data_IF_691610651177
#
_entry.id   IF_691610651177
#
_cell.length_a   1.000
_cell.length_b   1.000
_cell.length_c   1.000
_cell.angle_alpha   90.00
_cell.angle_beta   90.00
_cell.angle_gamma   90.00
#
_symmetry.space_group_name_H-M   'P 1'
#
loop_
_entity.id
_entity.type
_entity.pdbx_description
1 polymer ?
#
# COMPACT_ATOMS: atom_id res chain seq x y z
N UNK A 1 18.22 18.26 -14.04
CA UNK A 1 18.73 18.17 -12.76
C UNK A 1 16.98 17.31 -11.85
N UNK A 2 17.55 17.10 -10.99
CA UNK A 2 16.69 16.23 -10.04
C UNK A 2 16.87 16.87 -8.44
N UNK A 3 17.26 17.96 -8.34
CA UNK A 3 17.10 18.91 -6.97
C UNK A 3 16.60 20.12 -7.03
N UNK A 4 16.58 21.28 -6.17
CA UNK A 4 16.59 22.41 -5.92
C UNK A 4 17.42 22.90 -5.66
N UNK A 5 18.01 23.70 -6.59
CA UNK A 5 19.10 24.39 -6.29
C UNK A 5 19.30 25.50 -5.58
N UNK A 6 18.51 26.59 -6.48
CA UNK A 6 17.99 27.68 -5.33
C UNK A 6 16.02 28.27 -5.16
N UNK A 7 16.10 28.86 -4.11
CA UNK A 7 14.82 29.15 -4.08
C UNK A 7 14.82 31.04 -3.88
N UNK A 8 14.62 32.15 -4.24
CA UNK A 8 14.68 33.46 -4.50
C UNK A 8 13.25 33.56 -4.60
N UNK A 9 13.20 35.52 -3.94
CA UNK A 9 12.37 36.01 -3.64
C UNK A 9 12.77 36.79 -4.97
N UNK A 10 13.99 37.45 -5.54
CA UNK A 10 14.45 38.30 -6.75
C UNK A 10 14.67 37.20 -7.60
N UNK A 11 14.59 37.94 -8.74
CA UNK A 11 15.33 36.86 -9.96
C UNK A 11 17.08 36.73 -9.91
N UNK A 12 17.09 35.19 -10.19
CA UNK A 12 18.23 35.06 -10.33
C UNK A 12 19.53 35.39 -11.06
N UNK A 13 20.88 36.19 -10.71
CA UNK A 13 21.42 36.32 -12.38
C UNK A 13 22.20 35.26 -12.57
N UNK A 14 23.09 35.20 -13.31
CA UNK A 14 23.99 34.52 -13.79
C UNK A 14 23.58 33.34 -13.84
N UNK A 15 22.40 32.87 -14.89
CA UNK A 15 22.13 31.76 -15.13
C UNK A 15 22.71 31.19 -16.08
N UNK A 16 22.70 29.78 -16.10
CA UNK A 16 23.44 29.17 -17.42
C UNK A 16 22.68 29.65 -18.52
N UNK A 17 23.47 29.73 -20.06
CA UNK A 17 22.64 30.29 -21.19
C UNK A 17 21.49 29.15 -21.85
N UNK A 18 21.84 27.92 -21.56
CA UNK A 18 20.64 26.86 -21.51
C UNK A 18 19.65 26.82 -20.12
N UNK A 19 19.38 27.95 -19.61
CA UNK A 19 18.74 27.23 -18.71
C UNK A 19 16.93 27.34 -19.48
N UNK A 20 16.21 26.58 -18.62
CA UNK A 20 15.02 26.65 -19.59
C UNK A 20 14.05 27.81 -18.21
N UNK A 21 13.29 28.41 -19.18
CA UNK A 21 12.15 28.94 -17.94
C UNK A 21 10.57 28.80 -18.35
N UNK A 22 10.22 28.85 -17.27
CA UNK A 22 8.86 27.96 -16.95
C UNK A 22 8.40 29.35 -16.01
N UNK A 23 7.23 29.55 -16.77
CA UNK A 23 5.91 30.71 -15.98
C UNK A 23 5.15 30.22 -15.68
N UNK A 24 5.24 30.33 -13.62
CA UNK A 24 4.35 29.62 -13.06
C UNK A 24 3.14 31.03 -12.17
N UNK A 25 3.47 31.99 -12.98
CA UNK A 25 2.57 33.28 -12.51
C UNK A 25 1.14 32.51 -12.17
N UNK A 26 0.56 32.96 -10.83
CA UNK A 26 -0.26 32.46 -10.37
C UNK A 26 -0.82 30.69 -9.81
N UNK A 27 0.52 30.30 -10.13
CA UNK A 27 0.32 28.67 -9.74
C UNK A 27 1.23 28.55 -8.52
N UNK A 28 1.12 27.29 -7.64
CA UNK A 28 1.69 26.48 -6.37
C UNK A 28 2.69 25.56 -7.03
N UNK A 29 3.97 25.84 -7.01
CA UNK A 29 4.68 24.61 -7.43
C UNK A 29 5.06 23.70 -5.72
N UNK A 30 4.80 22.63 -5.99
CA UNK A 30 4.45 21.32 -4.97
C UNK A 30 5.50 20.46 -5.23
N UNK A 31 6.73 19.62 -4.57
CA UNK A 31 7.07 18.32 -4.30
C UNK A 31 5.95 17.68 -5.51
N UNK A 32 6.66 16.77 -6.20
CA UNK A 32 5.83 15.63 -6.78
C UNK A 32 5.38 14.71 -5.58
N UNK A 33 4.29 14.48 -5.98
CA UNK A 33 3.02 13.30 -5.29
C UNK A 33 4.09 11.79 -4.95
N UNK A 34 4.35 11.45 -3.67
CA UNK A 34 4.63 10.11 -3.23
C UNK A 34 3.49 9.16 -3.08
N UNK A 35 3.20 8.38 -3.99
CA UNK A 35 2.20 7.42 -4.07
C UNK A 35 2.53 6.08 -3.49
N UNK A 36 2.35 5.55 -2.14
CA UNK A 36 3.09 5.03 -1.13
C UNK A 36 2.54 3.47 -1.47
N UNK A 37 1.38 3.55 -2.11
CA UNK A 37 0.44 2.22 -2.16
C UNK A 37 0.09 2.09 -3.08
N UNK A 38 0.72 1.56 -4.45
CA UNK A 38 0.08 0.91 -5.61
C UNK A 38 0.34 -0.22 -6.34
N UNK A 39 -0.64 -0.54 -6.98
CA UNK A 39 -0.69 -2.19 -7.46
C UNK A 39 -1.08 -1.91 -9.49
N UNK A 40 0.56 -2.07 -9.90
CA UNK A 40 0.70 -1.95 -11.47
C UNK A 40 0.67 -3.54 -11.73
N UNK A 41 0.76 -4.55 -11.32
CA UNK A 41 0.16 -5.84 -11.92
C UNK A 41 1.06 -6.86 -12.37
N UNK A 42 1.58 -5.94 -13.05
CA UNK A 42 2.96 -6.60 -13.48
C UNK A 42 4.14 -6.96 -12.99
N UNK A 43 4.67 -8.22 -12.66
CA UNK A 43 4.09 -9.15 -13.93
C UNK A 43 3.25 -9.86 -13.74
N UNK A 44 2.91 -10.68 -14.93
CA UNK A 44 1.69 -11.60 -14.76
C UNK A 44 -0.15 -11.34 -14.37
N UNK A 45 -0.04 -10.41 -14.36
CA UNK A 45 -1.06 -9.64 -13.96
C UNK A 45 -2.29 -8.03 -15.57
N UNK A 46 -0.98 -8.15 -16.32
CA UNK A 46 -0.86 -7.34 -17.05
C UNK A 46 -2.34 -6.84 -18.02
N UNK A 47 -3.22 -8.36 -18.30
CA UNK A 47 -4.45 -8.01 -18.56
C UNK A 47 -5.31 -6.89 -17.54
N UNK A 48 -4.81 -6.54 -15.98
CA UNK A 48 -5.46 -5.34 -15.63
C UNK A 48 -4.85 -4.28 -15.48
N UNK A 49 -3.32 -4.26 -15.55
CA UNK A 49 -2.61 -2.85 -15.94
C UNK A 49 -1.41 -3.13 -16.03
N UNK A 50 -0.48 -2.55 -16.27
CA UNK A 50 1.42 -2.84 -16.69
C UNK A 50 2.15 -1.47 -15.86
N UNK A 51 3.03 -1.58 -15.68
CA UNK A 51 4.30 -0.74 -15.25
C UNK A 51 4.01 0.54 -16.51
N UNK A 52 3.97 0.45 -17.70
CA UNK A 52 4.24 1.70 -18.54
C UNK A 52 3.24 2.64 -18.83
N UNK A 53 1.87 1.50 -18.60
CA UNK A 53 0.59 2.60 -18.66
C UNK A 53 0.53 3.40 -17.38
N UNK A 54 0.42 2.86 -16.22
CA UNK A 54 0.35 2.82 -14.90
C UNK A 54 1.45 4.38 -14.38
N UNK A 55 2.49 4.32 -14.46
CA UNK A 55 3.66 5.42 -14.78
C UNK A 55 3.19 6.51 -15.32
N UNK A 56 2.78 6.60 -16.72
CA UNK A 56 2.56 7.98 -17.13
C UNK A 56 1.08 8.20 -16.35
N UNK A 57 0.07 7.28 -16.18
CA UNK A 57 -0.77 8.02 -15.41
C UNK A 57 -1.01 8.58 -14.08
N UNK A 58 0.20 7.78 -13.17
CA UNK A 58 0.28 8.53 -12.48
C UNK A 58 1.31 10.04 -11.99
N UNK A 59 2.48 9.96 -13.09
CA UNK A 59 2.72 11.34 -13.51
C UNK A 59 1.58 12.35 -14.72
N UNK A 60 0.91 11.95 -14.70
CA UNK A 60 -0.60 12.73 -15.12
C UNK A 60 -1.18 13.62 -14.23
N UNK A 61 -0.72 12.39 -13.08
CA UNK A 61 -1.36 13.38 -11.91
C UNK A 61 -0.64 13.91 -10.98
N UNK A 62 0.34 14.12 -11.38
CA UNK A 62 1.46 14.84 -10.16
C UNK A 62 2.01 13.77 -9.31
N UNK A 63 2.06 12.16 -9.52
CA UNK A 63 2.64 11.61 -8.50
C UNK A 63 3.86 10.76 -9.44
N UNK A 64 5.11 11.32 -8.65
CA UNK A 64 6.19 11.15 -9.43
C UNK A 64 7.55 9.88 -8.67
N UNK A 65 6.72 9.52 -7.84
CA UNK A 65 7.40 8.38 -7.19
C UNK A 65 6.28 7.29 -6.57
N UNK A 66 6.01 6.12 -6.57
CA UNK A 66 5.19 5.11 -6.83
C UNK A 66 6.26 3.87 -5.79
N UNK A 67 5.24 3.76 -4.70
CA UNK A 67 5.87 2.17 -4.07
C UNK A 67 4.81 1.15 -4.24
N UNK A 68 5.06 0.13 -4.72
CA UNK A 68 4.13 -1.05 -5.57
C UNK A 68 4.79 -2.24 -5.03
N UNK A 69 3.23 -2.84 -4.52
CA UNK A 69 3.13 -4.07 -3.64
C UNK A 69 3.68 -5.24 -4.48
N UNK A 70 3.61 -6.44 -3.71
CA UNK A 70 4.17 -7.74 -4.36
C UNK A 70 3.70 -8.71 -4.55
N UNK A 71 2.00 -8.43 -4.56
CA UNK A 71 0.75 -9.30 -5.23
C UNK A 71 1.11 -9.47 -6.82
N UNK A 72 1.64 -9.56 -7.59
CA UNK A 72 2.40 -9.59 -8.92
C UNK A 72 1.80 -11.29 -9.24
N UNK A 73 2.61 -12.03 -10.30
CA UNK A 73 2.35 -13.44 -10.86
C UNK A 73 4.06 -13.43 -11.78
N UNK A 74 4.59 -14.45 -11.16
CA UNK A 74 4.65 -14.71 -9.69
C UNK A 74 5.00 -13.31 -8.60
N UNK A 75 4.43 -13.85 -6.89
CA UNK A 75 4.98 -12.30 -6.51
C UNK A 75 5.94 -12.28 -5.68
N UNK A 76 6.37 -11.18 -5.23
CA UNK A 76 7.60 -10.44 -5.35
C UNK A 76 7.81 -11.23 -3.30
N UNK A 77 8.43 -12.19 -3.60
CA UNK A 77 8.76 -13.41 -2.00
C UNK A 77 9.83 -13.55 -1.90
N UNK A 78 10.38 -13.80 -3.15
CA UNK A 78 11.96 -13.82 -3.09
C UNK A 78 12.95 -12.77 -3.59
N UNK A 79 14.31 -12.92 -3.17
CA UNK A 79 15.26 -11.95 -3.95
C UNK A 79 15.35 -12.04 -5.22
N UNK A 80 15.22 -13.30 -6.14
CA UNK A 80 15.22 -13.71 -7.40
C UNK A 80 14.15 -12.52 -7.93
N UNK A 81 12.76 -12.92 -7.18
CA UNK A 81 11.29 -12.06 -7.97
C UNK A 81 11.62 -10.51 -7.53
N UNK A 82 12.02 -10.18 -6.81
CA UNK A 82 12.41 -8.83 -6.30
C UNK A 82 13.55 -8.09 -7.56
N UNK A 83 14.68 -8.38 -7.27
CA UNK A 83 15.20 -8.62 -9.06
C UNK A 83 14.92 -8.50 -10.38
N UNK A 84 14.37 -9.55 -10.40
CA UNK A 84 13.53 -9.60 -11.93
C UNK A 84 12.62 -7.76 -12.36
N UNK A 85 11.60 -8.01 -10.81
CA UNK A 85 10.80 -7.16 -11.07
C UNK A 85 11.87 -5.76 -11.19
N UNK A 86 12.26 -5.23 -10.74
CA UNK A 86 13.05 -4.60 -10.31
C UNK A 86 13.82 -3.97 -11.80
N UNK A 87 14.29 -5.46 -12.77
CA UNK A 87 14.99 -5.02 -14.22
C UNK A 87 13.66 -4.68 -15.22
N UNK A 88 12.73 -5.28 -15.02
CA UNK A 88 11.63 -5.12 -15.51
C UNK A 88 10.74 -3.79 -15.39
N UNK A 89 11.11 -3.21 -14.51
CA UNK A 89 10.47 -1.72 -14.06
C UNK A 89 11.67 -0.71 -14.46
N UNK A 90 13.01 -0.98 -14.92
CA UNK A 90 13.92 -0.10 -15.17
C UNK A 90 13.98 -0.32 -17.00
N UNK A 91 13.36 -0.74 -17.52
CA UNK A 91 12.79 -0.98 -18.43
C UNK A 91 11.62 -0.20 -18.97
N UNK A 92 10.68 -0.40 -18.02
CA UNK A 92 9.12 0.22 -18.40
C UNK A 92 8.48 1.40 -17.55
N UNK A 93 9.40 1.64 -16.23
CA UNK A 93 8.46 2.72 -15.29
C UNK A 93 9.17 4.13 -16.18
N UNK A 94 8.23 5.16 -16.20
CA UNK A 94 8.38 6.58 -16.59
C UNK A 94 8.94 7.38 -15.08
N UNK A 95 8.37 7.04 -14.21
CA UNK A 95 8.15 7.49 -12.54
C UNK A 95 9.30 6.89 -12.12
N UNK A 96 9.63 7.61 -10.44
CA UNK A 96 10.36 7.13 -9.68
C UNK A 96 9.50 5.72 -9.01
N UNK A 97 10.22 4.66 -8.80
CA UNK A 97 9.74 3.10 -8.12
C UNK A 97 10.49 2.84 -6.92
N UNK A 98 9.60 2.27 -6.58
CA UNK A 98 10.30 1.43 -5.30
C UNK A 98 9.25 0.30 -4.80
N UNK A 99 9.65 -1.13 -4.80
CA UNK A 99 9.06 -1.90 -4.23
C UNK A 99 8.78 -2.46 -2.82
N UNK A 100 7.80 -3.46 -2.47
CA UNK A 100 7.85 -3.74 -1.22
C UNK A 100 7.91 -4.92 -1.58
N UNK A 101 8.96 -6.03 -0.28
CA UNK A 101 9.01 -7.54 -0.47
C UNK A 101 7.57 -8.17 0.42
N UNK A 102 7.39 -9.21 -0.51
CA UNK A 102 6.00 -9.69 0.19
C UNK A 102 6.23 -10.65 1.30
N UNK A 103 5.92 -10.75 2.56
CA UNK A 103 6.08 -11.93 3.42
C UNK A 103 5.03 -12.75 3.76
N UNK A 104 5.64 -14.24 3.69
CA UNK A 104 4.78 -15.89 3.66
C UNK A 104 5.03 -16.28 5.21
N UNK A 105 4.59 -16.88 5.39
CA UNK A 105 4.49 -18.29 6.61
C UNK A 105 6.14 -18.89 6.47
N UNK A 106 6.89 -18.34 5.47
CA UNK A 106 8.20 -19.35 5.14
C UNK A 106 9.41 -18.79 4.67
N UNK A 107 9.14 -17.05 4.48
CA UNK A 107 10.20 -16.23 4.07
C UNK A 107 11.06 -15.60 5.09
N UNK A 108 11.16 -15.42 6.37
CA UNK A 108 11.32 -14.63 7.69
C UNK A 108 13.01 -15.06 7.10
N UNK A 109 13.84 -15.44 7.34
CA UNK A 109 14.98 -15.06 6.41
C UNK A 109 15.76 -14.35 5.72
N UNK A 110 14.73 -14.65 4.35
CA UNK A 110 14.47 -13.78 3.19
C UNK A 110 14.25 -12.07 3.95
N UNK A 111 13.25 -12.18 4.42
CA UNK A 111 12.81 -10.85 4.84
C UNK A 111 13.58 -10.49 5.57
N UNK A 112 14.04 -10.92 6.58
CA UNK A 112 15.51 -10.10 7.46
C UNK A 112 16.87 -10.08 6.79
N UNK A 113 17.22 -10.41 6.31
CA UNK A 113 18.57 -10.21 5.40
C UNK A 113 18.27 -9.00 4.04
N UNK A 114 16.92 -8.80 3.33
CA UNK A 114 16.45 -8.24 2.43
C UNK A 114 17.38 -6.62 2.44
N UNK A 115 17.96 -5.81 1.61
CA UNK A 115 18.48 -4.62 2.42
C UNK A 115 17.25 -3.96 1.55
N UNK A 116 17.43 -2.63 2.39
CA UNK A 116 16.99 -0.89 2.04
C UNK A 116 17.15 -0.74 0.92
N UNK A 117 18.29 -0.63 0.39
CA UNK A 117 18.36 -0.52 -1.55
C UNK A 117 17.50 -1.40 -2.38
N UNK A 118 17.59 -2.38 -2.11
CA UNK A 118 16.95 -3.34 -3.01
C UNK A 118 15.27 -3.01 -2.68
N UNK A 119 14.29 -2.88 -1.28
CA UNK A 119 13.39 -2.76 -0.78
C UNK A 119 12.91 -1.61 -0.33
N UNK A 120 11.83 -1.12 -0.44
CA UNK A 120 11.19 0.66 0.25
C UNK A 120 10.20 -0.45 1.24
N UNK A 121 10.16 -1.33 1.90
CA UNK A 121 9.35 -1.97 2.91
C UNK A 121 9.28 -3.45 2.84
N UNK A 122 8.29 -4.07 3.73
CA UNK A 122 7.73 -5.39 3.59
C UNK A 122 6.28 -5.15 3.59
N UNK A 123 5.85 -6.16 2.79
CA UNK A 123 4.18 -6.32 2.47
C UNK A 123 3.60 -7.65 3.57
N UNK A 124 2.69 -7.39 4.91
CA UNK A 124 1.99 -8.70 5.62
C UNK A 124 0.99 -8.40 4.67
N UNK A 125 0.51 -9.72 4.30
CA UNK A 125 -1.03 -10.10 4.42
C UNK A 125 -2.03 -10.51 5.15
N UNK A 126 -2.58 -10.25 6.21
CA UNK A 126 -3.33 -11.02 7.36
C UNK A 126 -4.79 -11.52 6.73
N UNK A 127 -5.35 -11.14 6.08
CA UNK A 127 -6.61 -11.38 5.60
C UNK A 127 -6.51 -11.23 3.98
N UNK A 128 -7.53 -11.85 2.97
CA UNK A 128 -7.47 -11.36 1.43
C UNK A 128 -6.32 -11.58 0.69
N UNK A 129 -5.62 -12.23 0.42
CA UNK A 129 -4.30 -12.35 -0.13
C UNK A 129 -4.41 -13.43 -1.52
N UNK A 130 -3.77 -12.63 -2.60
CA UNK A 130 -2.96 -13.69 -3.84
C UNK A 130 -1.80 -14.35 -3.45
N UNK A 131 -1.90 -15.63 -4.66
CA UNK A 131 -0.94 -16.68 -4.07
C UNK A 131 -0.61 -16.87 -2.54
N UNK A 132 0.54 -17.18 -1.88
CA UNK A 132 1.06 -17.86 -0.77
C UNK A 132 1.42 -16.76 0.27
N UNK A 133 0.46 -15.40 0.01
CA UNK A 133 0.91 -14.40 0.88
C UNK A 133 -0.03 -14.39 1.99
N UNK A 134 -0.73 -14.99 2.17
CA UNK A 134 -1.57 -15.20 3.61
C UNK A 134 -0.78 -15.24 4.76
N UNK A 135 -0.13 -14.99 5.77
CA UNK A 135 0.27 -15.02 7.29
C UNK A 135 -0.44 -15.33 8.09
N UNK A 136 -0.72 -16.82 8.29
CA UNK A 136 -1.87 -17.12 9.55
C UNK A 136 -0.73 -17.93 10.37
N UNK A 137 -0.02 -18.37 10.25
CA UNK A 137 0.66 -19.09 11.29
C UNK A 137 1.35 -18.38 12.46
N UNK A 138 1.26 -18.14 13.35
CA UNK A 138 1.61 -17.66 14.70
C UNK A 138 2.74 -17.66 14.97
N UNK A 139 3.81 -18.41 14.58
CA UNK A 139 5.09 -18.67 14.90
C UNK A 139 5.86 -17.29 13.52
N UNK A 140 5.79 -18.22 12.43
CA UNK A 140 6.00 -17.07 11.53
C UNK A 140 5.25 -15.69 11.52
N UNK A 141 4.04 -15.11 11.80
CA UNK A 141 4.26 -13.93 12.71
C UNK A 141 5.00 -13.60 13.65
N UNK A 142 5.36 -14.06 14.71
CA UNK A 142 6.29 -13.73 15.66
C UNK A 142 7.56 -13.54 15.61
N UNK A 143 8.01 -14.26 14.10
CA UNK A 143 9.33 -14.03 13.79
C UNK A 143 9.47 -12.93 12.94
N UNK A 144 8.42 -12.78 11.78
CA UNK A 144 8.35 -11.27 11.23
C UNK A 144 8.12 -9.72 11.69
N UNK A 145 7.55 -10.07 13.07
CA UNK A 145 7.42 -9.12 14.04
C UNK A 145 8.55 -8.81 14.45
N UNK A 146 9.59 -9.38 14.78
CA UNK A 146 10.65 -9.19 15.27
C UNK A 146 12.07 -8.53 14.29
N UNK A 147 11.54 -8.18 13.08
CA UNK A 147 12.22 -7.47 12.11
C UNK A 147 11.43 -5.79 12.62
N UNK A 148 12.66 -5.54 13.25
CA UNK A 148 12.50 -4.20 13.81
C UNK A 148 13.08 -2.90 12.87
N UNK A 149 13.99 -3.19 11.84
CA UNK A 149 14.96 -2.16 10.96
C UNK A 149 14.23 -1.53 9.70
N UNK A 150 13.27 -2.73 9.40
CA UNK A 150 12.25 -2.25 8.08
C UNK A 150 10.78 -2.12 8.73
N UNK A 151 9.76 -1.22 7.82
CA UNK A 151 8.15 -0.78 7.79
C UNK A 151 7.84 -2.26 7.60
N UNK A 152 7.00 -2.60 8.43
CA UNK A 152 5.87 -3.64 7.83
C UNK A 152 4.82 -3.24 7.73
N UNK A 153 4.13 -3.51 6.32
CA UNK A 153 3.02 -2.42 5.80
C UNK A 153 1.86 -3.72 5.67
N UNK A 154 0.54 -3.17 6.67
CA UNK A 154 -0.22 -4.62 6.68
C UNK A 154 -1.67 -4.36 6.17
N UNK A 155 -1.75 -5.82 4.80
CA UNK A 155 -3.55 -5.18 4.76
C UNK A 155 -4.13 -6.66 5.95
N UNK A 156 -4.79 -5.18 6.98
CA UNK A 156 -5.60 -6.28 8.31
C UNK A 156 -7.08 -6.20 7.83
N UNK A 157 -6.90 -7.93 7.76
CA UNK A 157 -8.83 -8.32 7.87
C UNK A 157 -8.66 -9.46 8.55
N UNK A 158 -9.59 -9.49 9.52
CA UNK A 158 -9.59 -10.98 9.76
C UNK A 158 -10.68 -12.06 9.03
N UNK A 159 -9.82 -12.86 8.56
CA UNK A 159 -10.77 -14.03 7.30
C UNK A 159 -11.51 -14.30 8.18
N UNK A 160 -11.38 -15.03 9.18
CA UNK A 160 -12.34 -15.95 10.46
C UNK A 160 -13.92 -15.05 10.41
N UNK A 161 -13.81 -13.98 10.04
CA UNK A 161 -14.51 -13.01 10.50
C UNK A 161 -15.76 -12.77 8.95
N UNK A 162 -14.71 -12.46 7.84
CA UNK A 162 -14.91 -12.69 6.53
C UNK A 162 -15.69 -13.78 5.93
N UNK A 163 -15.22 -14.57 6.45
CA UNK A 163 -15.68 -16.71 5.92
C UNK A 163 -17.04 -16.66 6.66
N UNK A 164 -17.24 -16.19 8.33
CA UNK A 164 -18.59 -16.53 8.51
C UNK A 164 -19.53 -15.29 7.57
N UNK A 165 -19.40 -13.83 7.86
CA UNK A 165 -20.16 -13.20 7.28
C UNK A 165 -20.72 -13.90 5.90
N UNK A 166 -19.76 -14.26 4.70
CA UNK A 166 -19.92 -15.03 3.83
C UNK A 166 -21.08 -15.85 3.52
N UNK A 167 -20.54 -16.96 4.23
CA UNK A 167 -21.28 -17.87 4.77
C UNK A 167 -22.77 -17.07 4.44
N UNK A 168 -23.15 -16.19 5.92
CA UNK A 168 -24.41 -16.01 6.37
C UNK A 168 -25.44 -15.51 5.25
N UNK A 169 -24.44 -14.15 4.78
CA UNK A 169 -24.96 -13.77 3.77
C UNK A 169 -25.56 -14.74 2.48
N UNK A 170 -24.45 -15.26 2.01
CA UNK A 170 -25.06 -16.33 0.93
C UNK A 170 -25.82 -17.37 1.09
N UNK A 171 -26.13 -17.58 2.42
CA UNK A 171 -27.46 -18.45 2.74
C UNK A 171 -28.56 -17.74 2.82
N UNK A 172 -28.58 -16.44 2.95
CA UNK A 172 -29.54 -15.37 3.28
C UNK A 172 -30.00 -14.82 1.82
N UNK A 173 -29.13 -14.41 1.17
CA UNK A 173 -29.59 -13.73 -0.10
C UNK A 173 -28.74 -14.29 -1.68
N UNK A 174 -28.15 -15.40 -1.09
CA UNK A 174 -28.05 -16.23 -2.32
C UNK A 174 -27.52 -15.51 -3.75
N UNK A 175 -27.85 -16.43 -4.93
CA UNK A 175 -28.00 -15.21 -6.25
C UNK A 175 -28.35 -13.92 -6.08
N UNK A 176 -29.09 -13.31 -5.02
CA UNK A 176 -29.04 -11.89 -4.97
C UNK A 176 -28.32 -11.03 -4.27
N UNK A 177 -27.29 -11.73 -3.74
CA UNK A 177 -26.46 -10.81 -3.42
C UNK A 177 -25.71 -9.39 -4.29
N UNK A 178 -25.67 -8.58 -3.81
CA UNK A 178 -25.01 -7.47 -4.12
C UNK A 178 -23.74 -7.03 -3.51
N UNK A 179 -23.55 -5.68 -4.42
CA UNK A 179 -22.45 -5.06 -4.17
C UNK A 179 -22.36 -4.57 -2.57
N UNK A 180 -23.37 -3.83 -2.21
CA UNK A 180 -24.56 -3.43 -1.13
C UNK A 180 -23.77 -4.40 0.03
N UNK A 181 -24.00 -5.60 0.43
CA UNK A 181 -23.52 -6.49 1.41
C UNK A 181 -21.38 -6.73 1.20
N UNK A 182 -21.13 -5.96 0.42
CA UNK A 182 -19.47 -5.49 1.06
C UNK A 182 -18.95 -5.25 2.16
N UNK A 183 -19.56 -4.08 2.71
CA UNK A 183 -19.02 -3.60 3.64
C UNK A 183 -19.71 -4.21 4.93
N UNK A 184 -20.86 -5.04 4.64
CA UNK A 184 -21.40 -6.33 5.48
C UNK A 184 -20.46 -7.26 5.93
N UNK A 185 -20.27 -7.78 4.82
CA UNK A 185 -19.40 -9.25 4.51
C UNK A 185 -17.55 -8.58 5.28
N UNK A 186 -17.07 -7.96 4.81
CA UNK A 186 -15.88 -7.05 5.03
C UNK A 186 -16.39 -5.90 6.03
N UNK A 187 -16.82 -6.34 7.15
CA UNK A 187 -17.16 -5.44 8.06
C UNK A 187 -16.01 -4.38 9.23
N UNK A 188 -16.16 -3.42 9.44
CA UNK A 188 -15.64 -2.87 10.41
C UNK A 188 -15.02 -3.81 11.62
N UNK A 189 -15.83 -4.86 11.68
CA UNK A 189 -14.88 -5.34 13.08
C UNK A 189 -13.77 -6.44 12.55
N UNK A 190 -13.80 -6.71 11.12
CA UNK A 190 -12.95 -7.21 10.49
C UNK A 190 -11.79 -7.11 10.32
N UNK A 191 -11.60 -5.79 9.80
CA UNK A 191 -10.81 -4.68 10.24
C UNK A 191 -10.02 -4.34 11.45
N UNK A 192 -11.12 -3.76 12.72
CA UNK A 192 -10.45 -3.76 13.85
C UNK A 192 -9.93 -4.80 14.68
N UNK A 193 -10.34 -6.15 14.38
CA UNK A 193 -9.77 -7.36 14.97
C UNK A 193 -8.23 -7.59 14.51
N UNK A 194 -8.11 -7.48 13.05
CA UNK A 194 -6.77 -8.03 12.72
C UNK A 194 -6.06 -6.89 12.86
N UNK A 195 -6.39 -5.41 12.81
CA UNK A 195 -5.61 -4.01 13.33
C UNK A 195 -5.23 -4.05 14.87
N UNK A 196 -5.92 -4.49 15.33
CA UNK A 196 -5.61 -4.57 17.12
C UNK A 196 -4.42 -5.51 17.19
N UNK A 197 -4.92 -6.92 16.98
CA UNK A 197 -3.81 -7.65 16.70
C UNK A 197 -2.40 -7.46 16.13
N UNK A 198 -2.49 -7.02 15.12
CA UNK A 198 -1.14 -6.27 14.31
C UNK A 198 -0.47 -5.37 15.24
N UNK A 199 -1.14 -4.42 15.87
CA UNK A 199 -0.46 -3.19 16.38
C UNK A 199 -0.01 -4.17 18.08
N UNK A 200 -1.06 -4.30 18.68
CA UNK A 200 -0.38 -5.35 19.53
C UNK A 200 0.98 -6.06 19.40
N UNK A 201 1.10 -6.94 18.67
CA UNK A 201 2.17 -7.19 18.50
C UNK A 201 3.60 -6.40 18.08
N UNK A 202 3.30 -5.63 16.98
CA UNK A 202 3.95 -4.52 16.87
C UNK A 202 4.62 -3.67 18.00
N UNK A 203 4.18 -3.64 18.88
CA UNK A 203 4.33 -2.50 20.34
C UNK A 203 4.78 -4.06 21.65
N UNK A 204 4.96 -4.89 21.43
CA UNK A 204 5.47 -6.00 22.04
C UNK A 204 6.75 -5.80 21.44
N UNK A 205 6.91 -6.00 20.47
CA UNK A 205 8.60 -6.43 19.62
C UNK A 205 8.81 -5.00 19.25
N UNK A 206 8.54 -3.94 19.30
CA UNK A 206 9.01 -2.59 18.77
C UNK A 206 8.97 -2.50 17.27
N UNK A 207 8.31 -3.43 16.77
CA UNK A 207 8.31 -3.40 15.18
C UNK A 207 7.70 -2.01 14.60
N UNK A 208 8.20 -1.47 13.67
CA UNK A 208 7.89 -0.34 12.70
C UNK A 208 6.83 -1.14 11.55
N UNK A 209 5.51 -0.49 12.01
CA UNK A 209 4.28 -1.22 11.68
C UNK A 209 3.22 -0.28 10.85
N UNK A 210 2.79 -0.33 9.89
CA UNK A 210 1.75 0.18 8.87
C UNK A 210 0.94 -0.26 8.78
N UNK A 211 -0.47 0.53 9.00
CA UNK A 211 -2.09 -0.47 8.79
C UNK A 211 -2.26 0.39 7.44
N UNK A 212 -2.07 -0.04 6.15
CA UNK A 212 -2.12 -0.07 5.04
C UNK A 212 -3.52 0.37 4.76
N UNK A 213 -4.00 1.50 3.81
CA UNK A 213 -5.23 1.53 3.50
C UNK A 213 -6.34 1.92 4.90
N UNK A 214 -6.07 2.30 6.02
CA UNK A 214 -7.07 1.91 6.85
C UNK A 214 -8.42 2.87 6.59
N UNK A 215 -9.47 1.99 6.96
CA UNK A 215 -11.00 2.20 6.06
C UNK A 215 -11.94 2.29 6.83
N UNK A 216 -11.75 2.08 8.03
CA UNK A 216 -12.79 2.04 9.38
C UNK A 216 -12.19 3.39 10.40
N UNK A 217 -13.61 4.16 10.91
CA UNK A 217 -13.02 4.96 12.17
C UNK A 217 -12.63 4.47 13.37
N UNK A 218 -12.91 2.76 13.61
CA UNK A 218 -13.18 2.15 14.78
C UNK A 218 -11.48 2.12 14.94
N UNK A 219 -10.85 1.80 13.75
CA UNK A 219 -9.08 1.57 13.98
C UNK A 219 -8.54 2.74 14.25
N UNK A 220 -9.10 3.96 14.53
CA UNK A 220 -8.50 5.14 14.75
C UNK A 220 -8.30 5.21 16.22
N UNK A 221 -8.82 4.14 17.10
CA UNK A 221 -8.63 4.58 18.42
C UNK A 221 -7.02 3.43 18.44
N UNK A 222 -6.51 3.05 17.70
CA UNK A 222 -5.60 2.10 17.84
C UNK A 222 -4.17 2.94 17.34
N UNK A 223 -4.25 3.97 16.94
CA UNK A 223 -2.86 4.98 16.83
C UNK A 223 -3.42 5.88 17.65
N UNK A 224 -2.12 6.91 17.59
CA UNK A 224 -1.78 8.20 17.96
C UNK A 224 -1.35 9.46 17.58
N UNK A 225 -2.05 10.47 18.07
CA UNK A 225 -1.50 11.76 17.45
C UNK A 225 0.22 11.96 17.99
N UNK A 226 0.51 13.16 17.12
CA UNK A 226 1.95 13.30 16.93
C UNK A 226 2.40 13.25 15.90
N UNK A 227 3.82 14.22 15.91
CA UNK A 227 4.65 13.61 14.65
C UNK A 227 4.91 12.54 14.37
N UNK A 228 5.00 12.20 12.53
CA UNK A 228 5.37 10.93 12.47
C UNK A 228 6.53 10.59 12.57
N UNK A 229 7.34 11.33 12.62
CA UNK A 229 8.89 10.69 12.34
C UNK A 229 9.52 10.41 13.94
N UNK A 230 8.30 10.74 14.84
CA UNK A 230 8.78 10.08 16.03
C UNK A 230 7.79 8.50 16.40
N UNK A 231 7.00 8.19 15.34
CA UNK A 231 6.26 6.94 15.59
C UNK A 231 6.47 5.70 14.97
N UNK A 232 6.50 4.84 15.58
CA UNK A 232 6.58 3.05 15.00
C UNK A 232 5.60 2.60 14.22
N UNK A 233 4.28 3.17 15.12
CA UNK A 233 2.72 2.56 14.40
C UNK A 233 2.34 3.73 13.39
N UNK A 234 2.31 3.89 12.51
CA UNK A 234 1.52 4.63 11.19
C UNK A 234 0.47 4.15 10.60
N UNK A 235 -0.44 4.47 9.90
CA UNK A 235 -1.25 4.13 8.80
C UNK A 235 -1.40 4.97 7.73
N UNK A 236 -1.68 4.85 6.37
CA UNK A 236 -2.16 5.09 5.09
C UNK A 236 -3.69 5.68 5.14
N UNK A 237 -4.20 6.12 4.48
CA UNK A 237 -5.82 6.54 3.92
C UNK A 237 -5.79 6.52 2.66
N UNK A 238 -6.64 5.85 1.88
CA UNK A 238 -6.61 6.04 0.44
C UNK A 238 -7.84 6.95 0.14
N UNK A 239 -7.79 8.07 -1.32
CA UNK A 239 -8.57 8.90 -1.41
C UNK A 239 -10.03 7.99 -1.32
N UNK A 240 -10.07 6.98 -2.28
CA UNK A 240 -11.35 5.95 -2.40
C UNK A 240 -12.18 6.43 -0.79
N UNK A 241 -11.25 6.04 0.23
CA UNK A 241 -12.06 6.08 2.14
C UNK A 241 -12.06 7.23 2.44
N UNK A 242 -11.71 8.67 1.95
CA UNK A 242 -11.81 9.85 2.31
C UNK A 242 -13.34 10.11 1.65
N UNK A 243 -13.41 9.89 0.51
CA UNK A 243 -14.67 10.18 -0.33
C UNK A 243 -15.63 9.38 -0.64
N UNK A 244 -15.66 8.54 0.09
CA UNK A 244 -17.13 7.09 -0.43
C UNK A 244 -17.56 6.41 1.15
N UNK A 245 -18.45 6.24 1.31
CA UNK A 245 -19.04 5.46 2.46
C UNK A 245 -19.69 4.30 2.01
N UNK A 246 -20.61 3.45 3.01
CA UNK A 246 -20.91 1.99 2.69
C UNK A 246 -21.96 2.81 2.43
N UNK A 247 -22.62 3.68 2.77
CA UNK A 247 -23.94 3.97 2.01
C UNK A 247 -23.91 4.74 -0.08
N UNK A 248 -22.92 4.81 -0.41
CA UNK A 248 -22.15 4.89 -1.27
C UNK A 248 -23.04 3.80 -2.29
N UNK A 249 -22.64 2.56 -1.82
CA UNK A 249 -22.83 1.31 -2.60
C UNK A 249 -23.94 0.99 -2.54
N UNK A 250 -25.19 1.95 -2.02
CA UNK A 250 -26.48 1.78 -2.94
C UNK A 250 -26.66 2.72 -4.11
N UNK A 251 -25.93 3.57 -4.32
CA UNK A 251 -25.85 4.27 -5.75
C UNK A 251 -24.71 3.79 -7.02
N UNK A 252 -23.35 3.40 -6.22
CA UNK A 252 -22.15 2.91 -7.20
C UNK A 252 -22.58 1.75 -7.04
N UNK A 253 -22.60 0.77 -5.88
CA UNK A 253 -22.06 -0.52 -6.44
C UNK A 253 -21.07 -0.91 -6.51
N UNK A 254 -20.49 -1.61 -7.57
CA UNK A 254 -19.40 -2.51 -7.91
C UNK A 254 -18.40 -1.39 -8.38
N UNK A 255 -18.85 -0.24 -8.90
CA UNK A 255 -17.92 0.86 -9.09
C UNK A 255 -16.45 1.02 -8.34
N UNK A 256 -17.20 1.31 -6.88
CA UNK A 256 -16.53 1.54 -5.74
C UNK A 256 -15.86 0.57 -4.80
N UNK A 257 -16.33 -1.03 -5.47
CA UNK A 257 -15.87 -2.18 -4.39
C UNK A 257 -14.28 -1.81 -4.10
N UNK A 258 -14.06 -1.55 -2.95
CA UNK A 258 -12.38 -1.75 -2.90
C UNK A 258 -12.05 -2.89 -1.73
N UNK A 259 -11.38 -3.41 -1.35
CA UNK A 259 -10.97 -4.20 0.06
C UNK A 259 -9.64 -3.82 0.31
N UNK A 260 -10.24 -3.49 2.11
CA UNK A 260 -11.23 -3.68 2.36
C UNK A 260 -12.47 -2.91 2.41
#
# INVERSE_FOLDING_TARGET
ANRIEAISNEPLSDLPLDTEYIDCTGLIAIPGIIDAHVHFRQPGLEYKADMSSESKAALAGGVTTVLEMPNTNPTTTSEKSLEDKLKLANENMYCNYGFFFGLTNSNYSTAKTITRDNCCGLKLFLGSSTGNMLVDDKNSLRELFSITDKVISAHCEDESIIRKNTAEYKEHYGDKATAKLHPLIRSSESCYQSSAFAVQMAKENNTRFHIAHLTTEKELSLLTEGNIENKRITAEVSPIHLWFCDEDFEKYGNLIKCNP
#
